data_IF_802955794599
#
_entry.id   IF_802955794599
#
_cell.length_a   1.000
_cell.length_b   1.000
_cell.length_c   1.000
_cell.angle_alpha   90.00
_cell.angle_beta   90.00
_cell.angle_gamma   90.00
#
_symmetry.space_group_name_H-M   'P 1'
#
loop_
_entity.id
_entity.type
_entity.pdbx_description
1 polymer ?
#
# COMPACT_ATOMS: atom_id res chain seq x y z
N UNK A 1 -48.75 -25.31 -28.84
CA UNK A 1 -47.45 -24.09 -28.56
C UNK A 1 -48.03 -23.40 -27.16
N UNK A 2 -47.47 -23.93 -26.26
CA UNK A 2 -47.69 -23.63 -24.87
C UNK A 2 -46.70 -22.15 -24.66
N UNK A 3 -47.41 -20.92 -24.22
CA UNK A 3 -46.94 -19.74 -23.89
C UNK A 3 -46.70 -19.77 -22.59
N UNK A 4 -45.16 -19.80 -22.03
CA UNK A 4 -44.23 -20.18 -20.82
C UNK A 4 -43.81 -18.88 -20.24
N UNK A 5 -44.58 -17.95 -20.07
CA UNK A 5 -44.43 -17.15 -18.93
C UNK A 5 -43.32 -16.36 -18.80
N UNK A 6 -43.44 -15.07 -19.70
CA UNK A 6 -41.59 -14.24 -19.07
C UNK A 6 -41.37 -13.89 -17.77
N UNK A 7 -42.21 -14.60 -16.92
CA UNK A 7 -41.90 -13.94 -15.24
C UNK A 7 -40.88 -14.55 -14.80
N UNK A 8 -40.09 -16.03 -15.66
CA UNK A 8 -39.33 -16.59 -14.70
C UNK A 8 -38.19 -15.95 -15.41
N UNK A 9 -37.91 -14.90 -16.49
CA UNK A 9 -36.88 -14.74 -17.08
C UNK A 9 -36.58 -13.12 -16.06
N UNK A 10 -37.71 -12.68 -15.69
CA UNK A 10 -37.50 -11.27 -14.90
C UNK A 10 -36.71 -11.47 -13.53
N UNK A 11 -37.25 -12.89 -12.66
CA UNK A 11 -37.16 -12.67 -11.48
C UNK A 11 -34.75 -13.59 -11.41
N UNK A 12 -34.96 -14.46 -12.36
CA UNK A 12 -33.26 -14.50 -12.81
C UNK A 12 -32.73 -13.35 -12.68
N UNK A 13 -32.82 -12.00 -13.78
CA UNK A 13 -32.57 -10.76 -14.01
C UNK A 13 -32.30 -10.23 -12.85
N UNK A 14 -33.34 -10.22 -11.67
CA UNK A 14 -33.15 -10.02 -10.48
C UNK A 14 -32.76 -10.00 -9.33
N UNK A 15 -32.09 -11.30 -9.14
CA UNK A 15 -31.46 -12.42 -8.53
C UNK A 15 -29.79 -11.83 -8.86
N UNK A 16 -29.39 -11.80 -10.55
CA UNK A 16 -28.06 -11.46 -10.70
C UNK A 16 -27.70 -9.96 -11.14
N UNK A 17 -28.85 -9.33 -10.68
CA UNK A 17 -28.47 -7.80 -10.42
C UNK A 17 -28.08 -7.69 -9.04
N UNK A 18 -28.20 -8.21 -8.00
CA UNK A 18 -28.40 -8.08 -6.27
C UNK A 18 -27.07 -8.91 -5.99
N UNK A 19 -26.38 -9.79 -6.73
CA UNK A 19 -25.50 -10.26 -6.26
C UNK A 19 -23.77 -9.91 -6.90
N UNK A 20 -23.89 -8.82 -7.54
CA UNK A 20 -22.51 -8.00 -8.34
C UNK A 20 -22.58 -7.55 -7.96
N UNK A 21 -22.73 -6.71 -6.57
CA UNK A 21 -22.55 -5.53 -6.07
C UNK A 21 -21.31 -5.34 -5.11
N UNK A 22 -21.09 -6.47 -4.34
CA UNK A 22 -20.31 -6.59 -3.17
C UNK A 22 -19.28 -7.27 -2.50
N UNK A 23 -18.52 -7.98 -3.62
CA UNK A 23 -16.92 -8.38 -3.11
C UNK A 23 -15.91 -8.26 -3.75
N UNK A 24 -15.96 -7.03 -4.54
CA UNK A 24 -14.74 -6.32 -5.31
C UNK A 24 -14.44 -4.94 -4.44
N UNK A 25 -15.12 -4.62 -3.71
CA UNK A 25 -14.48 -3.93 -2.62
C UNK A 25 -13.95 -4.32 -1.05
N UNK A 26 -14.40 -4.79 -0.44
CA UNK A 26 -13.83 -5.76 0.12
C UNK A 26 -12.40 -6.44 -0.09
N UNK A 27 -12.23 -6.61 -1.34
CA UNK A 27 -10.79 -7.42 -1.73
C UNK A 27 -9.91 -6.67 -1.94
N UNK A 28 -10.68 -4.90 -2.12
CA UNK A 28 -9.63 -4.32 -2.76
C UNK A 28 -9.25 -3.16 -1.35
N UNK A 29 -10.15 -3.74 -0.54
CA UNK A 29 -9.53 -3.00 0.83
C UNK A 29 -8.77 -3.57 1.83
N UNK A 30 -8.94 -4.86 1.65
CA UNK A 30 -8.20 -6.19 2.78
C UNK A 30 -6.74 -5.95 2.10
N UNK A 31 -6.52 -5.81 0.16
CA UNK A 31 -4.97 -5.68 -0.06
C UNK A 31 -4.50 -4.25 0.35
N UNK A 32 -5.59 -3.45 0.15
CA UNK A 32 -4.60 -1.84 0.74
C UNK A 32 -4.52 -2.28 2.25
N UNK A 33 -4.86 -2.81 2.73
CA UNK A 33 -4.37 -2.68 4.57
C UNK A 33 -3.28 -4.14 4.72
N UNK A 34 -3.14 -4.87 3.45
CA UNK A 34 -2.01 -5.94 3.49
C UNK A 34 -1.11 -5.16 3.08
N UNK A 35 -0.93 -4.21 2.15
CA UNK A 35 0.31 -3.69 1.54
C UNK A 35 1.10 -2.56 2.34
N UNK A 36 -0.40 -2.21 3.41
CA UNK A 36 0.11 -0.89 4.34
C UNK A 36 0.75 -1.50 5.75
N UNK A 37 0.25 -2.53 5.82
CA UNK A 37 1.23 -3.58 6.78
C UNK A 37 2.40 -3.68 6.82
N UNK A 38 2.37 -4.41 5.40
CA UNK A 38 3.75 -4.65 4.44
C UNK A 38 5.12 -3.47 4.76
N UNK A 39 4.58 -2.81 4.17
CA UNK A 39 5.15 -0.88 3.93
C UNK A 39 5.69 -0.47 5.60
N UNK A 40 4.82 -0.78 6.33
CA UNK A 40 5.03 -0.12 7.75
C UNK A 40 6.03 -1.80 8.57
N UNK A 41 5.94 -2.40 8.18
CA UNK A 41 6.52 -3.90 8.56
C UNK A 41 8.65 -3.04 7.91
N UNK A 42 8.54 -3.03 6.53
CA UNK A 42 9.45 -2.60 5.55
C UNK A 42 10.74 -0.85 6.47
N UNK A 43 9.57 -0.05 6.58
CA UNK A 43 9.91 1.04 7.55
C UNK A 43 10.47 0.58 9.08
N UNK A 44 9.72 -0.29 9.84
CA UNK A 44 10.88 -0.94 11.01
C UNK A 44 12.08 -1.43 10.75
N UNK A 45 12.07 -2.11 9.83
CA UNK A 45 13.56 -3.34 9.61
C UNK A 45 14.85 -2.07 9.02
N UNK A 46 13.92 -1.05 8.20
CA UNK A 46 15.00 0.12 7.48
C UNK A 46 15.49 0.89 8.91
N UNK A 47 14.60 0.85 9.87
CA UNK A 47 15.23 2.06 11.52
C UNK A 47 15.98 1.23 12.18
N UNK A 48 15.64 -0.64 11.90
CA UNK A 48 16.51 -1.06 12.82
C UNK A 48 18.24 -0.94 11.68
N UNK A 49 18.14 -1.29 10.57
CA UNK A 49 19.39 -1.48 10.13
C UNK A 49 19.95 -0.25 10.18
N UNK A 50 19.17 1.04 10.41
CA UNK A 50 20.16 2.16 10.73
C UNK A 50 20.53 2.39 12.08
N UNK A 51 19.90 1.96 12.92
CA UNK A 51 20.12 1.50 14.55
C UNK A 51 21.37 0.87 14.63
N UNK A 52 21.72 -0.34 13.37
CA UNK A 52 22.85 -0.99 13.71
C UNK A 52 24.09 -0.67 12.53
N UNK A 53 24.08 0.67 12.28
CA UNK A 53 24.87 1.30 11.29
C UNK A 53 25.33 0.03 9.95
N UNK A 54 24.35 -0.53 9.56
CA UNK A 54 24.46 -1.11 7.65
C UNK A 54 23.34 -0.16 7.23
N UNK A 55 23.84 1.58 6.54
CA UNK A 55 23.61 1.89 5.85
C UNK A 55 23.60 1.87 4.74
N UNK A 56 24.06 0.96 3.99
CA UNK A 56 24.32 0.48 2.39
C UNK A 56 22.77 -0.55 2.46
N UNK A 57 22.17 -1.23 3.58
CA UNK A 57 21.63 -2.35 3.28
C UNK A 57 20.29 -1.42 4.20
N UNK A 58 20.43 -0.66 4.54
CA UNK A 58 19.01 0.36 4.81
C UNK A 58 18.60 1.15 3.23
N UNK A 59 19.62 1.78 2.87
CA UNK A 59 19.38 2.53 1.59
C UNK A 59 18.89 1.31 0.34
N UNK A 60 19.22 -0.08 0.13
CA UNK A 60 18.98 -0.92 -0.56
C UNK A 60 16.98 -0.92 -0.11
N UNK A 61 16.68 -1.28 1.20
CA UNK A 61 15.30 -1.81 1.59
C UNK A 61 14.56 -0.05 1.11
N UNK A 62 15.14 0.63 1.39
CA UNK A 62 14.47 2.26 1.03
C UNK A 62 14.16 1.98 -0.07
N UNK A 63 15.05 1.72 -1.44
CA UNK A 63 14.75 1.78 -2.77
C UNK A 63 13.47 0.85 -3.19
N UNK A 64 13.69 -0.47 -2.62
CA UNK A 64 13.17 -1.06 -2.69
C UNK A 64 11.23 -0.69 -2.85
N UNK A 65 11.00 -0.54 -1.40
CA UNK A 65 9.97 0.14 -1.04
C UNK A 65 9.62 1.31 -1.68
N UNK A 66 10.00 2.10 -1.84
CA UNK A 66 9.97 3.42 -2.77
C UNK A 66 9.07 2.88 -4.21
N UNK A 67 9.60 1.64 -5.01
CA UNK A 67 9.40 1.03 -5.95
C UNK A 67 7.87 0.30 -5.89
N UNK A 68 7.97 -0.32 -4.38
CA UNK A 68 6.35 -0.38 -3.86
C UNK A 68 5.53 0.20 -4.17
N UNK A 69 6.06 1.45 -3.81
CA UNK A 69 4.98 2.57 -3.34
C UNK A 69 4.67 3.47 -4.50
N UNK A 70 5.70 3.49 -5.51
CA UNK A 70 5.22 3.83 -6.93
C UNK A 70 4.37 2.86 -7.54
N UNK A 71 4.64 1.60 -7.96
CA UNK A 71 3.82 0.59 -8.19
C UNK A 71 2.48 0.84 -7.66
N UNK A 72 1.90 1.45 -6.91
CA UNK A 72 0.80 1.05 -6.45
C UNK A 72 -0.18 2.65 -7.22
N UNK A 73 0.52 3.74 -7.38
CA UNK A 73 -0.03 4.93 -8.21
C UNK A 73 -1.67 5.63 -7.76
N UNK A 74 -1.02 5.71 -6.18
CA UNK A 74 -2.74 6.50 -5.18
C UNK A 74 -1.80 7.36 -4.69
N UNK A 75 -2.65 8.48 -3.71
CA UNK A 75 -2.15 10.20 -3.96
C UNK A 75 -1.86 9.37 -1.89
N UNK A 76 -1.63 8.53 -1.38
CA UNK A 76 -0.98 8.02 -0.47
C UNK A 76 0.10 7.78 -0.96
N UNK A 77 0.52 6.58 -1.88
CA UNK A 77 1.73 6.85 -2.19
C UNK A 77 2.52 7.53 -2.71
N UNK A 78 2.04 8.64 -3.41
CA UNK A 78 2.72 9.34 -3.62
C UNK A 78 3.82 10.78 -2.64
N UNK A 79 2.90 10.55 -1.13
CA UNK A 79 3.36 10.96 -0.47
C UNK A 79 4.44 9.99 0.77
N UNK A 80 4.02 9.07 0.41
CA UNK A 80 4.81 7.73 0.97
C UNK A 80 6.24 7.99 0.19
N UNK A 81 6.34 8.21 -0.92
CA UNK A 81 7.43 8.66 -1.89
C UNK A 81 8.40 9.28 -1.41
N UNK A 82 7.58 10.70 -1.32
CA UNK A 82 8.39 11.84 -0.76
C UNK A 82 8.96 12.01 0.12
N UNK A 83 8.49 11.16 1.29
CA UNK A 83 9.04 10.74 2.66
C UNK A 83 10.35 10.11 2.38
N UNK A 84 10.04 8.83 1.45
CA UNK A 84 11.54 7.93 1.43
C UNK A 84 12.76 8.79 0.45
N UNK A 85 12.51 10.19 -0.02
CA UNK A 85 12.94 10.39 -0.82
C UNK A 85 14.31 11.41 0.04
N UNK A 86 13.56 11.61 0.69
CA UNK A 86 13.66 12.49 2.24
C UNK A 86 14.58 11.76 3.09
N UNK A 87 14.31 10.47 3.37
CA UNK A 87 15.19 9.87 4.42
C UNK A 87 16.32 9.48 3.30
N UNK A 88 16.32 8.78 1.99
CA UNK A 88 17.35 8.49 1.79
C UNK A 88 17.93 9.67 1.41
N UNK A 89 17.84 10.96 0.93
CA UNK A 89 19.02 12.01 1.06
C UNK A 89 19.52 12.03 2.41
N UNK A 90 18.67 12.12 3.66
CA UNK A 90 19.69 12.16 5.02
C UNK A 90 20.90 11.03 5.00
N UNK A 91 20.15 9.93 5.31
CA UNK A 91 21.17 8.88 5.21
C UNK A 91 22.39 8.58 3.88
N UNK A 92 22.36 9.02 2.83
CA UNK A 92 23.31 9.39 2.00
C UNK A 92 24.35 10.93 2.78
N UNK A 93 23.55 11.37 3.16
CA UNK A 93 24.49 12.67 3.97
C UNK A 93 25.50 12.08 5.02
N UNK A 94 24.66 11.43 6.13
CA UNK A 94 25.34 10.71 7.06
C UNK A 94 24.75 11.26 8.61
N UNK A 95 23.26 11.84 8.18
CA UNK A 95 22.16 12.62 8.80
C UNK A 95 20.92 10.97 9.74
N UNK A 96 21.61 10.32 10.17
CA UNK A 96 20.94 9.38 10.51
C UNK A 96 19.73 9.34 11.24
N UNK A 97 20.01 10.29 12.55
CA UNK A 97 18.95 10.94 13.24
C UNK A 97 17.73 11.84 12.13
N UNK A 98 18.31 12.52 11.49
CA UNK A 98 17.31 12.93 10.48
C UNK A 98 16.00 12.40 9.84
N UNK A 99 17.06 10.85 8.95
CA UNK A 99 16.38 9.67 8.61
C UNK A 99 15.38 8.65 9.19
N UNK A 100 15.30 9.31 10.33
CA UNK A 100 14.66 8.01 11.51
C UNK A 100 13.97 8.81 11.47
N UNK A 101 13.70 10.32 11.78
CA UNK A 101 12.16 11.29 12.12
C UNK A 101 11.26 11.17 10.82
N UNK A 102 11.96 11.38 9.39
CA UNK A 102 11.07 11.19 8.18
C UNK A 102 10.34 10.30 8.20
N UNK A 103 11.64 8.46 8.56
CA UNK A 103 10.74 7.53 8.41
C UNK A 103 9.37 7.29 9.82
N UNK A 104 10.06 7.79 10.57
CA UNK A 104 8.69 7.84 11.73
C UNK A 104 7.49 8.83 11.53
N UNK A 105 7.78 9.78 10.94
CA UNK A 105 6.71 10.64 10.37
C UNK A 105 5.60 9.93 8.89
N UNK A 106 6.49 9.26 8.45
CA UNK A 106 6.11 8.60 7.12
C UNK A 106 5.26 7.24 7.92
N UNK A 107 5.43 6.97 9.02
CA UNK A 107 4.94 5.71 9.49
C UNK A 107 3.16 5.78 10.10
N UNK A 108 3.57 7.61 10.61
CA UNK A 108 1.84 8.04 11.35
C UNK A 108 0.69 8.75 9.84
N UNK A 109 1.61 8.18 8.65
CA UNK A 109 0.59 9.03 7.93
C UNK A 109 0.23 8.18 6.54
N UNK A 110 0.77 6.88 6.48
CA UNK A 110 0.31 5.98 6.12
C UNK A 110 -0.62 4.50 6.87
#
# INVERSE_FOLDING_TARGET
MSKTSPILALMAAFAAASASAAPVQDDELASREQRRSHLQQQLRDVRVELYCDHEDHALQMMREARQALIAQHDDVSERGVAHLDRAIWAVRHGDTQQALNLLQDAHRQG
#
